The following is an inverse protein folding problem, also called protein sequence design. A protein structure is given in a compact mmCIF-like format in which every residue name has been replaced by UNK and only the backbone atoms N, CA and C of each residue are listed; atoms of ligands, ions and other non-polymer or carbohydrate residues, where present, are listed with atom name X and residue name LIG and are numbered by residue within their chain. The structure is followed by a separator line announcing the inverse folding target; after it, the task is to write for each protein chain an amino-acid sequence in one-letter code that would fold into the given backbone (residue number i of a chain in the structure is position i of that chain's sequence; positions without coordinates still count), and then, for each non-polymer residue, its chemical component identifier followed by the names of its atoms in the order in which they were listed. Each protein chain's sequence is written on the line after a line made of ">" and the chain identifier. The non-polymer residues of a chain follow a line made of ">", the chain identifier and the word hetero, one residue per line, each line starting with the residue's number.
data_IF_391916588249
#
_entry.id   IF_391916588249
#
_cell.length_a   1.000
_cell.length_b   1.000
_cell.length_c   1.000
_cell.angle_alpha   90.00
_cell.angle_beta   90.00
_cell.angle_gamma   90.00
#
_symmetry.space_group_name_H-M   'P 1'
#
loop_
_entity.id
_entity.type
_entity.pdbx_description
1 polymer ?
#
# COMPACT_ATOMS: atom_id res chain seq x y z
N UNK A 1 10.98 18.98 18.18
CA UNK A 1 11.66 19.38 19.58
C UNK A 1 13.09 18.93 19.57
N UNK A 2 13.33 20.39 20.43
CA UNK A 2 15.14 19.79 20.12
C UNK A 2 15.68 18.75 21.29
N UNK A 3 16.49 18.33 20.69
CA UNK A 3 17.06 17.63 21.73
C UNK A 3 17.84 17.56 22.25
N UNK A 4 18.51 16.90 24.00
CA UNK A 4 19.12 17.61 24.33
C UNK A 4 20.96 17.57 24.01
N UNK A 5 20.78 16.91 22.28
CA UNK A 5 22.00 16.92 21.29
C UNK A 5 22.24 18.20 20.72
N UNK A 6 21.08 18.74 20.52
CA UNK A 6 20.83 20.24 19.76
C UNK A 6 19.85 19.86 18.56
N UNK A 7 20.35 18.68 18.43
CA UNK A 7 19.24 17.85 17.13
C UNK A 7 18.11 17.83 17.17
N UNK A 8 17.14 19.21 16.11
CA UNK A 8 15.76 18.87 16.19
C UNK A 8 15.12 17.83 15.36
N UNK A 9 14.11 17.23 16.21
CA UNK A 9 14.04 15.59 15.94
C UNK A 9 11.79 15.76 16.16
N UNK A 10 11.59 15.49 14.90
CA UNK A 10 9.45 15.19 15.23
C UNK A 10 9.07 14.74 16.18
N UNK A 11 7.90 15.35 16.65
CA UNK A 11 7.66 14.12 17.87
C UNK A 11 6.71 13.26 17.06
N UNK A 12 6.51 12.31 18.10
CA UNK A 12 6.58 11.24 17.71
C UNK A 12 5.33 10.72 17.02
N UNK A 13 4.06 11.23 17.06
CA UNK A 13 2.82 11.19 16.27
C UNK A 13 2.92 11.50 14.86
N UNK A 14 4.09 12.98 14.56
CA UNK A 14 4.00 13.53 13.45
C UNK A 14 5.28 12.33 12.60
N UNK A 15 5.71 12.04 12.80
CA UNK A 15 5.97 10.40 12.11
C UNK A 15 5.59 9.53 11.04
N UNK A 16 3.90 9.50 11.91
CA UNK A 16 2.96 8.90 11.37
C UNK A 16 1.97 9.65 10.12
N UNK A 17 2.35 11.27 9.87
CA UNK A 17 2.06 12.07 9.04
C UNK A 17 2.89 12.03 7.63
N UNK A 18 4.11 11.45 8.01
CA UNK A 18 5.40 12.26 6.83
C UNK A 18 5.01 10.99 5.65
N UNK A 19 4.60 11.63 4.48
CA UNK A 19 4.69 10.53 3.91
C UNK A 19 6.24 10.13 2.83
N UNK A 20 6.82 8.66 2.76
CA UNK A 20 8.07 8.74 2.63
C UNK A 20 8.56 8.80 1.27
N UNK A 21 7.43 8.76 0.24
CA UNK A 21 7.46 9.25 -1.31
C UNK A 21 7.62 11.08 -1.66
N UNK A 22 8.27 11.33 -1.27
CA UNK A 22 8.53 13.22 -1.26
C UNK A 22 9.44 13.40 -2.72
N UNK A 23 8.43 13.83 -3.46
CA UNK A 23 9.47 14.78 -4.85
C UNK A 23 10.81 15.43 -4.63
N UNK A 24 10.44 15.84 -3.48
CA UNK A 24 11.92 16.60 -2.66
C UNK A 24 12.77 15.70 -2.09
N UNK A 25 12.67 14.47 -2.09
CA UNK A 25 13.62 13.94 -1.56
C UNK A 25 14.47 13.36 -2.41
N UNK A 26 15.59 13.72 -2.73
CA UNK A 26 17.04 12.73 -3.54
C UNK A 26 16.17 10.90 -3.43
N UNK A 27 16.68 10.63 -4.97
CA UNK A 27 16.01 9.26 -5.07
C UNK A 27 17.18 8.42 -4.27
N UNK A 28 18.56 9.10 -3.91
CA UNK A 28 19.39 7.92 -3.25
C UNK A 28 18.85 8.10 -1.70
N UNK A 29 17.99 8.97 -0.95
CA UNK A 29 17.41 9.19 0.43
C UNK A 29 16.16 8.38 0.48
N UNK A 30 15.59 8.30 -0.52
CA UNK A 30 14.10 7.88 -0.38
C UNK A 30 13.76 6.59 0.50
N UNK A 31 14.79 5.36 0.60
CA UNK A 31 14.61 4.46 1.00
C UNK A 31 15.13 4.21 2.77
N UNK A 32 15.94 5.26 2.81
CA UNK A 32 16.49 5.22 3.79
C UNK A 32 15.62 6.37 5.13
N UNK A 33 14.88 7.16 3.88
CA UNK A 33 13.71 7.76 4.84
C UNK A 33 12.73 6.42 5.13
N UNK A 34 12.27 5.90 4.52
CA UNK A 34 10.99 5.11 4.30
C UNK A 34 11.51 4.24 5.88
N UNK A 35 13.12 3.54 5.68
CA UNK A 35 12.88 2.46 7.04
C UNK A 35 13.29 3.17 8.30
N UNK A 36 13.96 4.52 8.74
CA UNK A 36 13.60 5.47 9.43
C UNK A 36 12.13 5.89 10.25
N UNK A 37 11.28 5.87 8.84
CA UNK A 37 9.86 5.92 9.41
C UNK A 37 9.31 4.67 9.99
N UNK A 38 9.18 3.57 9.37
CA UNK A 38 9.02 2.31 9.90
C UNK A 38 9.38 2.24 11.04
N UNK A 39 10.92 1.93 11.46
CA UNK A 39 11.80 2.11 12.56
C UNK A 39 10.83 2.65 13.62
N UNK A 40 10.81 4.42 13.56
CA UNK A 40 10.15 5.65 14.32
C UNK A 40 8.53 4.96 14.45
N UNK A 41 7.63 4.21 13.78
CA UNK A 41 6.50 4.02 13.56
C UNK A 41 6.21 2.93 14.87
N UNK A 42 6.80 1.81 14.63
CA UNK A 42 7.08 0.54 15.29
C UNK A 42 7.45 0.53 16.41
N UNK A 43 8.58 1.39 17.07
CA UNK A 43 8.72 1.93 18.44
C UNK A 43 8.16 2.30 18.95
N UNK A 44 7.10 3.45 18.58
CA UNK A 44 5.99 4.01 19.45
C UNK A 44 4.56 3.10 19.38
N UNK A 45 4.47 2.43 18.57
CA UNK A 45 3.23 1.46 18.43
C UNK A 45 3.69 0.39 19.62
N UNK A 46 4.71 -0.02 19.60
CA UNK A 46 5.34 -1.22 20.03
C UNK A 46 5.30 -2.67 19.14
N UNK A 47 5.37 -2.58 17.89
CA UNK A 47 4.76 -3.33 17.22
C UNK A 47 6.29 -3.54 16.71
N UNK A 48 6.42 -4.69 15.57
CA UNK A 48 7.89 -4.87 14.48
C UNK A 48 7.55 -4.24 13.23
N UNK A 49 8.71 -3.84 13.13
CA UNK A 49 9.06 -3.02 12.11
C UNK A 49 8.55 -3.68 10.46
N UNK A 50 7.93 -4.69 10.20
CA UNK A 50 7.50 -5.72 9.50
C UNK A 50 5.90 -5.14 9.48
N UNK A 51 5.56 -4.91 10.23
CA UNK A 51 3.94 -4.47 10.71
C UNK A 51 4.04 -3.36 10.34
N UNK A 52 4.55 -2.68 10.53
CA UNK A 52 4.50 -0.81 9.86
C UNK A 52 4.11 -0.72 8.11
N UNK A 53 2.51 -0.36 7.92
CA UNK A 53 2.03 -0.49 6.86
C UNK A 53 2.10 1.21 6.65
N UNK A 54 2.90 2.27 6.15
CA UNK A 54 2.90 3.06 5.44
C UNK A 54 1.85 4.00 5.51
N UNK A 55 0.68 4.86 5.38
CA UNK A 55 -0.51 5.42 4.78
C UNK A 55 0.23 6.37 4.03
N UNK A 56 -0.59 6.58 2.74
CA UNK A 56 0.08 7.89 2.25
C UNK A 56 -0.85 8.96 2.56
N UNK A 57 -0.51 10.11 2.52
CA UNK A 57 -0.58 10.93 2.63
C UNK A 57 -2.00 12.32 1.76
N UNK A 58 -3.24 11.90 1.70
CA UNK A 58 -4.26 12.57 0.84
C UNK A 58 -4.26 13.85 0.86
N UNK A 59 -3.67 15.04 0.66
CA UNK A 59 -4.80 16.25 0.59
C UNK A 59 -4.88 16.82 -0.62
N UNK A 60 -6.19 17.69 -0.16
CA UNK A 60 -6.91 18.44 -1.28
C UNK A 60 -5.55 19.51 -1.34
N UNK A 61 -5.27 19.42 -3.46
CA UNK A 61 -4.83 20.34 -3.98
C UNK A 61 -5.44 21.90 -3.90
N UNK A 62 -4.75 23.31 -4.13
CA UNK A 62 -5.70 24.52 -4.38
C UNK A 62 -6.15 24.48 -6.06
N UNK A 63 -5.68 23.43 -6.39
CA UNK A 63 -5.83 23.51 -7.94
C UNK A 63 -7.05 22.22 -8.26
N UNK A 64 -8.47 22.84 -8.65
CA UNK A 64 -9.82 22.02 -8.36
C UNK A 64 -9.65 21.03 -9.78
N UNK A 65 -8.82 21.66 -10.67
CA UNK A 65 -8.57 20.46 -12.27
C UNK A 65 -8.20 19.32 -11.46
N UNK A 66 -6.95 19.16 -10.09
CA UNK A 66 -6.15 18.38 -10.02
C UNK A 66 -7.30 17.34 -9.33
N UNK A 67 -7.61 18.12 -8.23
CA UNK A 67 -9.31 17.07 -7.50
C UNK A 67 -9.81 16.51 -8.17
N UNK A 68 -10.41 17.13 -9.08
CA UNK A 68 -11.27 16.55 -10.14
C UNK A 68 -11.22 15.85 -10.80
N UNK A 69 -10.33 16.11 -11.35
CA UNK A 69 -9.19 14.50 -12.92
C UNK A 69 -8.56 13.96 -12.51
N UNK A 70 -7.76 14.24 -11.88
CA UNK A 70 -6.54 12.87 -11.47
C UNK A 70 -7.10 11.49 -10.64
N UNK A 71 -7.93 11.58 -9.83
CA UNK A 71 -8.94 10.48 -9.32
C UNK A 71 -9.28 9.92 -10.21
N UNK A 72 -10.06 10.41 -11.22
CA UNK A 72 -10.73 9.76 -12.01
C UNK A 72 -10.35 9.28 -13.31
N UNK A 73 -9.12 9.79 -13.10
CA UNK A 73 -8.29 9.04 -14.69
C UNK A 73 -7.44 7.80 -13.69
N UNK A 74 -7.32 7.55 -12.82
CA UNK A 74 -6.65 6.64 -12.00
C UNK A 74 -7.81 5.82 -11.62
N UNK A 75 -8.75 6.07 -11.98
CA UNK A 75 -10.13 4.75 -11.33
C UNK A 75 -10.41 4.32 -12.68
N UNK A 76 -9.80 4.71 -14.42
CA UNK A 76 -10.27 4.44 -15.11
C UNK A 76 -9.75 2.92 -15.13
N UNK A 77 -10.71 2.17 -16.67
CA UNK A 77 -10.09 0.78 -17.07
C UNK A 77 -8.38 0.61 -17.12
N UNK A 78 -8.40 1.42 -18.49
CA UNK A 78 -7.29 1.28 -18.94
C UNK A 78 -5.76 1.83 -17.02
N UNK A 79 -6.21 2.52 -16.34
CA UNK A 79 -5.13 2.92 -15.31
C UNK A 79 -5.09 2.00 -14.68
N UNK A 80 -6.21 0.54 -13.88
CA UNK A 80 -6.08 -0.71 -13.24
C UNK A 80 -5.48 -1.66 -14.24
N UNK A 81 -5.51 -1.64 -15.81
CA UNK A 81 -5.02 -2.69 -16.62
C UNK A 81 -3.61 -2.24 -16.54
N UNK A 82 -3.15 -1.03 -16.96
CA UNK A 82 -1.60 -0.59 -16.41
C UNK A 82 -1.22 -1.34 -15.23
N UNK A 83 -1.81 -0.50 -14.07
CA UNK A 83 -1.43 -1.09 -12.95
C UNK A 83 -0.85 -1.94 -12.52
N UNK A 84 -2.16 -3.33 -12.51
CA UNK A 84 -1.86 -4.37 -12.65
C UNK A 84 -0.71 -5.25 -13.88
N UNK A 85 -0.27 -5.18 -14.85
CA UNK A 85 0.63 -5.17 -15.87
C UNK A 85 1.77 -4.40 -14.78
N UNK A 86 1.79 -3.58 -14.43
CA UNK A 86 3.09 -2.92 -14.01
C UNK A 86 3.42 -3.62 -12.70
N UNK A 87 2.58 -4.14 -11.68
CA UNK A 87 2.81 -4.83 -10.27
C UNK A 87 3.32 -6.37 -11.29
N UNK A 88 3.18 -6.92 -12.19
CA UNK A 88 3.56 -8.59 -12.68
C UNK A 88 4.69 -7.80 -13.48
N UNK A 89 5.03 -6.81 -13.89
CA UNK A 89 6.77 -6.37 -14.42
C UNK A 89 7.17 -6.37 -13.09
N UNK A 90 7.30 -5.44 -12.34
CA UNK A 90 7.99 -5.14 -11.06
C UNK A 90 8.32 -6.32 -10.09
N UNK A 91 7.32 -7.66 -10.23
CA UNK A 91 7.22 -8.94 -9.80
C UNK A 91 8.61 -9.96 -10.55
N UNK A 92 8.17 -9.68 -12.13
CA UNK A 92 9.18 -10.73 -12.75
C UNK A 92 10.83 -10.05 -12.62
N UNK A 93 10.68 -8.49 -13.00
CA UNK A 93 11.88 -8.05 -12.16
C UNK A 93 13.00 -8.13 -10.76
N UNK A 94 12.30 -8.70 -9.91
CA UNK A 94 11.49 -8.49 -8.55
C UNK A 94 12.57 -6.63 -8.04
N UNK A 95 11.93 -6.09 -9.05
CA UNK A 95 12.09 -4.67 -8.53
C UNK A 95 11.56 -3.90 -7.85
N UNK A 96 11.77 -3.62 -6.93
CA UNK A 96 11.40 -3.08 -5.14
C UNK A 96 11.19 -1.65 -5.70
N UNK A 97 12.06 -1.00 -6.50
CA UNK A 97 11.42 0.60 -6.30
C UNK A 97 10.24 0.78 -7.49
N UNK A 98 9.69 -0.46 -8.29
CA UNK A 98 8.83 0.20 -9.03
C UNK A 98 7.31 -0.69 -8.22
N UNK A 99 7.62 -1.72 -7.44
CA UNK A 99 6.54 -2.14 -6.68
C UNK A 99 5.86 -1.26 -5.32
N UNK A 100 7.38 -0.83 -4.28
CA UNK A 100 6.79 -0.40 -3.50
C UNK A 100 6.34 1.45 -3.56
N UNK A 101 6.60 2.11 -4.75
CA UNK A 101 6.12 3.30 -5.17
C UNK A 101 4.39 3.15 -5.66
N UNK A 102 4.15 1.95 -6.78
CA UNK A 102 2.85 1.61 -6.94
C UNK A 102 2.01 1.23 -6.14
N UNK A 103 2.53 0.29 -5.09
CA UNK A 103 1.26 0.14 -3.84
C UNK A 103 1.20 1.22 -3.10
N UNK A 104 2.61 1.71 -3.27
CA UNK A 104 1.93 3.35 -2.37
C UNK A 104 0.81 4.30 -2.91
N UNK A 105 1.02 4.77 -4.31
CA UNK A 105 -0.14 5.21 -5.34
C UNK A 105 -1.43 4.25 -5.33
N UNK A 106 -1.46 3.22 -5.09
CA UNK A 106 -2.75 2.16 -5.19
C UNK A 106 -3.72 2.59 -4.25
N UNK A 107 -2.39 2.40 -2.73
CA UNK A 107 -3.35 2.61 -1.33
C UNK A 107 -3.93 3.94 -1.49
N UNK A 108 -2.92 4.96 -2.20
CA UNK A 108 -3.71 6.29 -2.29
C UNK A 108 -5.15 6.74 -2.76
N UNK A 109 -4.82 5.75 -4.05
CA UNK A 109 -6.34 5.45 -4.86
C UNK A 109 -7.45 4.89 -4.12
N UNK A 110 -7.26 4.03 -3.03
CA UNK A 110 -8.19 3.37 -2.24
C UNK A 110 -8.68 4.34 -1.46
N UNK A 111 -7.57 5.25 -0.89
CA UNK A 111 -8.49 6.32 -0.03
C UNK A 111 -8.93 7.90 -0.30
N UNK A 112 -8.74 8.24 -1.63
CA UNK A 112 -8.98 8.73 -2.57
C UNK A 112 -10.89 8.51 -2.97
N UNK A 113 -10.44 7.20 -3.41
CA UNK A 113 -12.07 6.36 -3.75
C UNK A 113 -12.77 6.56 -2.17
N UNK A 114 -12.50 5.92 -1.50
CA UNK A 114 -13.56 6.50 0.16
C UNK A 114 -13.69 7.74 0.02
N UNK A 115 -12.76 8.46 0.12
CA UNK A 115 -13.45 10.21 0.27
C UNK A 115 -14.31 10.27 -0.50
N UNK A 116 -14.41 9.68 -1.72
CA UNK A 116 -15.60 10.59 -2.66
C UNK A 116 -16.52 9.67 -2.50
N UNK A 117 -16.97 8.38 -2.53
CA UNK A 117 -17.83 7.46 -2.25
C UNK A 117 -18.09 6.44 -1.40
N UNK A 118 -17.28 6.84 -0.11
CA UNK A 118 -18.01 6.50 1.06
C UNK A 118 -16.90 5.23 1.35
N UNK A 119 -16.19 5.03 3.14
CA UNK A 119 -15.33 3.61 3.58
C UNK A 119 -15.72 2.43 2.77
N UNK A 120 -16.92 2.03 2.85
CA UNK A 120 -17.34 0.56 1.64
C UNK A 120 -17.16 0.98 0.29
N UNK A 121 -16.88 1.80 -0.30
CA UNK A 121 -17.32 1.57 -1.61
C UNK A 121 -15.98 0.92 -2.11
N UNK A 122 -16.69 0.16 -3.34
CA UNK A 122 -15.06 -0.69 -3.57
C UNK A 122 -15.50 -0.09 -5.68
N UNK A 123 -14.13 0.06 -5.90
CA UNK A 123 -14.13 -0.13 -7.62
C UNK A 123 -14.00 -1.04 -8.01
N UNK A 124 -15.07 -1.47 -9.05
CA UNK A 124 -15.52 -3.05 -9.61
C UNK A 124 -14.31 -3.02 -10.96
N UNK A 125 -13.75 -2.11 -11.39
CA UNK A 125 -12.56 -2.11 -12.11
C UNK A 125 -11.53 -3.28 -11.37
N UNK A 126 -11.17 -2.81 -10.40
CA UNK A 126 -10.29 -3.55 -9.36
C UNK A 126 -10.04 -5.22 -9.28
N UNK A 127 -11.58 -5.56 -9.53
CA UNK A 127 -11.96 -7.24 -9.61
C UNK A 127 -11.71 -7.62 -11.20
N UNK A 128 -12.51 -6.97 -11.64
CA UNK A 128 -12.61 -6.90 -13.56
C UNK A 128 -10.75 -7.43 -14.22
N UNK A 129 -9.85 -5.81 -13.65
CA UNK A 129 -8.55 -6.57 -14.18
C UNK A 129 -7.76 -7.64 -13.38
N UNK A 130 -8.06 -8.14 -12.51
CA UNK A 130 -7.29 -8.88 -11.54
C UNK A 130 -6.55 -8.25 -10.71
N UNK A 131 -6.59 -7.13 -9.90
CA UNK A 131 -6.18 -6.57 -9.17
C UNK A 131 -5.75 -6.96 -7.67
N UNK A 132 -6.48 -8.14 -7.26
CA UNK A 132 -6.61 -8.78 -6.30
C UNK A 132 -5.29 -9.90 -6.65
N UNK A 133 -5.58 -10.95 -7.60
CA UNK A 133 -4.83 -11.58 -7.95
C UNK A 133 -3.43 -10.83 -8.21
N UNK A 134 -2.98 -10.00 -8.77
CA UNK A 134 -1.60 -9.12 -8.65
C UNK A 134 -1.32 -8.86 -7.13
N UNK A 135 -2.15 -8.17 -5.97
CA UNK A 135 -1.66 -7.80 -4.81
C UNK A 135 -1.71 -9.23 -3.92
N UNK A 136 -2.06 -10.57 -4.24
CA UNK A 136 -1.53 -11.68 -3.46
C UNK A 136 -0.29 -12.31 -4.18
N UNK A 137 -0.06 -12.04 -5.10
CA UNK A 137 1.11 -12.34 -6.16
C UNK A 137 2.48 -11.95 -5.51
N UNK A 138 2.16 -10.40 -5.67
CA UNK A 138 3.03 -9.38 -4.47
C UNK A 138 3.24 -9.35 -3.25
N UNK A 139 2.58 -10.17 -2.57
CA UNK A 139 2.49 -10.65 -1.06
C UNK A 139 3.38 -11.82 -0.49
N UNK A 140 3.16 -12.67 -1.61
CA UNK A 140 3.55 -14.32 -1.46
C UNK A 140 4.96 -13.81 -2.10
N UNK A 141 5.38 -13.18 -3.12
CA UNK A 141 6.78 -13.06 -3.52
C UNK A 141 8.00 -13.12 -2.72
N UNK A 142 9.26 -13.21 -2.92
CA UNK A 142 10.65 -12.88 -2.55
C UNK A 142 10.83 -11.63 -2.41
N UNK A 143 9.64 -10.59 -2.04
CA UNK A 143 10.24 -9.11 -2.42
C UNK A 143 10.44 -8.52 -0.42
N UNK A 144 10.88 -7.01 -0.74
CA UNK A 144 11.27 -7.01 0.61
C UNK A 144 10.13 -6.61 1.82
N UNK A 145 10.20 -7.15 3.04
CA UNK A 145 8.92 -6.85 4.15
C UNK A 145 8.14 -5.79 3.92
N UNK A 146 8.36 -4.82 3.70
CA UNK A 146 7.45 -3.45 3.44
C UNK A 146 6.91 -3.60 2.45
N UNK A 147 7.14 -3.86 1.19
CA UNK A 147 6.77 -4.25 -0.29
C UNK A 147 5.03 -5.59 0.13
N UNK A 148 5.96 -6.25 0.53
CA UNK A 148 4.66 -7.66 1.03
C UNK A 148 3.89 -7.15 2.15
N UNK A 149 4.04 -6.57 3.15
CA UNK A 149 3.39 -6.19 4.29
C UNK A 149 1.96 -5.19 3.38
N UNK A 150 2.55 -3.99 2.72
CA UNK A 150 1.34 -3.20 1.99
C UNK A 150 0.52 -3.75 0.78
N UNK A 151 1.05 -5.14 0.27
CA UNK A 151 0.45 -5.55 -0.34
C UNK A 151 -0.76 -6.41 -0.09
N UNK A 152 -0.64 -6.86 1.13
CA UNK A 152 -1.51 -7.61 2.02
C UNK A 152 -2.49 -6.79 2.12
N UNK A 153 -1.69 -5.46 2.82
CA UNK A 153 -2.96 -4.70 3.38
C UNK A 153 -4.27 -3.82 2.47
N UNK A 154 -3.17 -4.23 1.44
CA UNK A 154 -4.63 -3.54 0.11
C UNK A 154 -5.01 -4.73 -0.24
N UNK A 155 -4.63 -6.10 -0.38
CA UNK A 155 -5.51 -6.97 -0.64
C UNK A 155 -6.58 -6.93 0.16
N UNK A 156 -6.53 -7.03 1.69
CA UNK A 156 -7.19 -7.69 3.21
C UNK A 156 -8.03 -6.61 3.02
N UNK A 157 -7.47 -4.98 2.25
CA UNK A 157 -8.34 -3.96 2.28
C UNK A 157 -9.87 -4.33 0.60
N UNK A 158 -9.22 -4.83 0.02
CA UNK A 158 -10.03 -5.22 -0.99
C UNK A 158 -11.19 -6.19 -0.46
N UNK A 159 -11.01 -7.32 -0.51
CA UNK A 159 -11.56 -8.51 0.26
C UNK A 159 -12.34 -8.01 1.21
N UNK A 160 -12.54 -7.31 2.23
CA UNK A 160 -13.03 -6.81 3.01
C UNK A 160 -14.30 -5.49 2.61
N UNK A 161 -14.16 -5.09 1.58
CA UNK A 161 -15.22 -4.07 0.35
C UNK A 161 -15.67 -4.61 -0.32
N UNK A 162 -15.32 -6.54 -0.60
CA UNK A 162 -16.09 -6.90 -1.44
C UNK A 162 -15.15 -8.52 -1.80
N UNK A 163 -16.10 -9.73 -1.15
CA UNK A 163 -15.64 -10.89 -0.39
C UNK A 163 -15.69 -11.66 -2.35
N UNK A 164 -15.76 -10.98 -3.69
CA UNK A 164 -16.01 -11.58 -4.82
C UNK A 164 -14.38 -11.66 -5.08
N UNK A 165 -13.64 -10.73 -4.63
CA UNK A 165 -12.27 -11.35 -4.12
C UNK A 165 -11.73 -12.26 -4.17
N UNK A 166 -12.24 -12.19 -2.50
CA UNK A 166 -11.56 -13.69 -2.24
C UNK A 166 -12.23 -15.04 -3.05
N UNK A 167 -13.57 -15.11 -3.16
CA UNK A 167 -13.71 -15.68 -4.21
C UNK A 167 -13.23 -16.15 -6.01
N UNK A 168 -12.91 -14.86 -5.98
CA UNK A 168 -11.58 -15.23 -7.44
C UNK A 168 -10.52 -15.70 -7.02
N UNK A 169 -9.85 -15.29 -5.90
CA UNK A 169 -8.50 -16.24 -5.72
C UNK A 169 -8.75 -17.71 -5.32
N UNK A 170 -9.64 -18.06 -4.42
CA UNK A 170 -10.15 -19.44 -4.56
C UNK A 170 -9.87 -20.01 -5.76
N UNK A 171 -11.10 -19.47 -6.96
CA UNK A 171 -10.75 -20.39 -8.09
C UNK A 171 -9.57 -19.96 -8.48
N UNK A 172 -8.65 -19.12 -8.36
CA UNK A 172 -7.52 -19.16 -9.33
C UNK A 172 -6.17 -20.12 -8.38
N UNK A 173 -6.33 -20.05 -7.29
CA UNK A 173 -5.29 -20.57 -6.25
C UNK A 173 -5.40 -21.81 -5.77
N UNK A 174 -6.42 -21.91 -5.41
CA UNK A 174 -7.58 -22.91 -4.76
C UNK A 174 -7.56 -22.55 -3.13
N UNK A 175 -9.33 -22.83 -3.02
CA UNK A 175 -9.09 -22.52 -0.90
C UNK A 175 -8.25 -22.99 -0.02
N UNK A 176 -7.67 -23.93 -0.23
CA UNK A 176 -6.32 -24.31 0.82
C UNK A 176 -5.55 -23.23 0.66
N UNK A 177 -5.00 -23.24 -0.50
CA UNK A 177 -3.71 -22.33 -0.45
C UNK A 177 -3.68 -20.98 -0.06
N UNK A 178 -5.09 -20.47 -0.72
CA UNK A 178 -6.03 -18.81 0.24
C UNK A 178 -5.54 -19.06 1.42
N UNK A 179 -6.66 -19.85 2.12
CA UNK A 179 -6.97 -20.13 3.75
C UNK A 179 -5.21 -20.38 4.40
N UNK A 180 -4.25 -21.04 4.12
CA UNK A 180 -3.11 -21.25 4.54
C UNK A 180 -2.21 -19.88 4.82
N UNK A 181 -2.67 -19.20 3.26
CA UNK A 181 -2.24 -17.65 3.44
C UNK A 181 -2.86 -16.73 4.57
N UNK A 182 -3.43 -16.65 4.45
CA UNK A 182 -4.83 -16.18 5.82
C UNK A 182 -4.08 -16.37 7.28
N UNK A 183 -4.35 -17.48 7.37
CA UNK A 183 -4.15 -18.16 8.40
C UNK A 183 -1.71 -17.70 9.27
N UNK A 184 -1.40 -17.73 8.29
CA UNK A 184 -0.29 -17.71 8.55
C UNK A 184 -0.53 -15.91 8.77
N UNK A 185 -0.96 -15.01 7.87
CA UNK A 185 -0.76 -13.83 8.39
C UNK A 185 -1.61 -13.38 9.41
N UNK A 186 -2.38 -14.18 9.92
CA UNK A 186 -3.25 -13.86 11.33
C UNK A 186 -2.01 -14.34 12.48
N UNK A 187 -1.60 -15.07 11.84
CA UNK A 187 -0.74 -15.61 13.52
C UNK A 187 0.72 -14.86 13.58
N UNK A 188 1.32 -13.90 12.40
CA UNK A 188 2.46 -13.29 12.36
C UNK A 188 1.94 -11.71 12.58
N UNK A 189 0.29 -11.55 12.45
CA UNK A 189 -0.03 -9.82 12.78
C UNK A 189 -0.33 -9.88 15.04
N UNK A 190 -0.42 -11.41 15.55
CA UNK A 190 -0.42 -11.62 16.70
C UNK A 190 0.79 -11.74 17.85
N UNK A 191 1.62 -11.64 16.99
CA UNK A 191 3.33 -11.89 17.39
C UNK A 191 3.97 -10.54 17.44
#
# INVERSE_FOLDING_TARGET
>A
GLTDSGVYRLKDHLYELTDPICLFLDSGSSQSTFMLLVDKIAKVRGIKPAQVCLVPQCRASDITFVNDNLGNFLRTEDFAKFACKLLHVGLADKDDSILAPLLHLLHALVLDDERLFGVHHFNPTFLAYGMGDALFAVAEAPVSPHVATKAAFLLDTLIAKDECVLEALCVTYGELHVRNYREKRDSSDKK
#
